data_IF_460442622227
#
_entry.id   IF_460442622227
#
_cell.length_a   1.000
_cell.length_b   1.000
_cell.length_c   1.000
_cell.angle_alpha   90.00
_cell.angle_beta   90.00
_cell.angle_gamma   90.00
#
_symmetry.space_group_name_H-M   'P 1'
#
loop_
_entity.id
_entity.type
_entity.pdbx_description
1 polymer ?
#
# COMPACT_ATOMS: atom_id res chain seq x y z
N UNK A 1 8.15 -1.55 11.22
CA UNK A 1 7.70 -0.74 11.72
C UNK A 1 7.37 0.50 10.51
N UNK A 2 7.75 0.44 8.79
CA UNK A 2 7.12 1.12 7.79
C UNK A 2 6.05 0.47 7.49
N UNK A 3 6.46 -1.37 7.07
CA UNK A 3 4.92 -1.79 6.50
C UNK A 3 3.81 -1.68 7.42
N UNK A 4 4.11 -0.74 8.60
CA UNK A 4 2.49 -0.49 9.46
C UNK A 4 1.92 0.73 8.73
N UNK A 5 2.80 1.66 8.26
CA UNK A 5 2.68 3.25 8.29
C UNK A 5 1.76 2.51 6.65
N UNK A 6 2.29 1.82 5.62
CA UNK A 6 1.67 1.47 4.21
C UNK A 6 0.01 0.60 4.71
N UNK A 7 0.54 -0.16 5.55
CA UNK A 7 -0.93 -0.68 6.05
C UNK A 7 -2.17 -0.15 6.39
N UNK A 8 -1.68 1.12 7.13
CA UNK A 8 -2.43 1.99 7.71
C UNK A 8 -3.33 3.15 6.70
N UNK A 9 -1.93 3.42 5.29
CA UNK A 9 -2.95 4.01 4.21
C UNK A 9 -3.56 3.56 3.71
N UNK A 10 -3.57 2.46 2.72
CA UNK A 10 -4.21 0.78 2.23
C UNK A 10 -5.74 0.67 2.86
N UNK A 11 -5.39 0.79 4.27
CA UNK A 11 -6.93 0.51 5.12
C UNK A 11 -7.14 1.66 5.07
N UNK A 12 -7.31 3.07 5.28
CA UNK A 12 -7.81 3.92 4.98
C UNK A 12 -8.59 4.44 3.42
N UNK A 13 -7.24 3.86 2.00
CA UNK A 13 -8.08 3.68 0.88
C UNK A 13 -9.58 2.92 0.97
N UNK A 14 -9.49 2.08 1.28
CA UNK A 14 -10.59 0.85 1.25
C UNK A 14 -11.77 1.00 1.99
N UNK A 15 -11.13 1.82 3.28
CA UNK A 15 -12.48 2.34 4.02
C UNK A 15 -13.13 3.76 3.83
N UNK A 16 -12.43 4.61 2.90
CA UNK A 16 -12.85 5.77 2.04
C UNK A 16 -14.06 5.16 0.74
N UNK A 17 -13.31 3.69 0.47
CA UNK A 17 -13.86 3.36 -0.42
C UNK A 17 -15.21 2.76 -0.49
N UNK A 18 -15.83 2.52 0.80
CA UNK A 18 -16.35 1.44 1.22
C UNK A 18 -16.51 -0.21 0.98
N UNK A 19 -15.10 -0.23 0.41
CA UNK A 19 -14.49 -1.55 0.08
C UNK A 19 -14.02 -2.80 1.59
N UNK A 20 -14.76 -3.83 1.84
CA UNK A 20 -14.49 -5.11 2.75
C UNK A 20 -13.00 -5.31 2.90
N UNK A 21 -11.99 -5.42 3.84
CA UNK A 21 -10.38 -5.50 3.30
C UNK A 21 -10.36 -7.47 2.97
N UNK A 22 -11.38 -7.95 3.42
CA UNK A 22 -11.68 -9.28 2.91
C UNK A 22 -11.64 -9.34 1.51
N UNK A 23 -11.70 -8.97 0.73
CA UNK A 23 -11.38 -9.14 -0.82
C UNK A 23 -10.51 -9.37 -1.62
N UNK A 24 -9.38 -9.61 -1.18
CA UNK A 24 -8.00 -10.27 -1.64
C UNK A 24 -8.29 -10.69 -2.52
N UNK A 25 -6.78 -10.49 -3.66
CA UNK A 25 -6.76 -10.19 -5.14
C UNK A 25 -5.28 -11.17 -5.37
N UNK A 26 -4.64 -11.05 -4.08
CA UNK A 26 -3.52 -11.89 -3.95
C UNK A 26 -2.74 -13.17 -2.83
N UNK A 27 -3.35 -11.73 -1.63
CA UNK A 27 -2.74 -12.61 -0.99
C UNK A 27 -3.38 -13.64 0.12
N UNK A 28 -4.31 -14.35 -0.77
CA UNK A 28 -5.41 -15.21 -0.06
C UNK A 28 -6.28 -14.67 0.31
N UNK A 29 -7.31 -16.14 -0.21
CA UNK A 29 -8.70 -16.02 0.37
C UNK A 29 -9.21 -16.11 2.13
N UNK A 30 -8.27 -16.72 2.66
CA UNK A 30 -8.07 -16.60 4.08
C UNK A 30 -7.62 -16.23 5.22
N UNK A 31 -7.41 -14.96 4.44
CA UNK A 31 -5.99 -14.09 5.81
C UNK A 31 -7.23 -12.72 5.75
N UNK A 32 -7.60 -13.08 7.29
CA UNK A 32 -8.58 -11.30 7.23
C UNK A 32 -7.44 -10.01 7.38
N UNK A 33 -8.41 -9.21 6.30
CA UNK A 33 -8.09 -8.26 5.36
C UNK A 33 -7.01 -7.72 4.56
N UNK A 34 -6.28 -9.28 4.02
CA UNK A 34 -6.02 -9.75 3.02
C UNK A 34 -5.45 -8.43 1.65
N UNK A 35 -6.59 -7.73 1.53
CA UNK A 35 -7.01 -6.43 0.44
C UNK A 35 -6.10 -5.35 0.84
N UNK A 36 -5.79 -5.24 2.62
CA UNK A 36 -4.71 -4.08 2.89
C UNK A 36 -3.33 -4.45 2.78
N UNK A 37 -3.00 -5.54 2.61
CA UNK A 37 -1.63 -6.25 2.43
C UNK A 37 -1.82 -6.03 0.54
N UNK A 38 -2.55 -6.12 -0.12
CA UNK A 38 -2.42 -6.20 -1.37
C UNK A 38 -2.20 -4.64 -2.35
N UNK A 39 -2.96 -4.11 -1.51
CA UNK A 39 -2.87 -2.26 -1.64
C UNK A 39 -1.30 -1.91 -1.25
N UNK A 40 -1.03 -2.25 0.14
CA UNK A 40 -0.01 -1.40 0.82
C UNK A 40 1.12 -2.05 -0.24
N UNK A 41 1.25 -3.59 -0.87
CA UNK A 41 2.23 -3.97 -1.36
C UNK A 41 2.54 -2.76 -2.53
N UNK A 42 1.65 -2.10 -3.10
CA UNK A 42 1.97 -0.68 -4.35
C UNK A 42 3.29 -0.08 -3.82
N UNK A 43 3.50 0.62 -2.69
CA UNK A 43 4.38 1.47 -2.10
C UNK A 43 5.23 0.29 -1.35
N UNK A 44 5.45 -0.18 -0.94
CA UNK A 44 5.97 -1.09 0.00
C UNK A 44 7.63 -0.92 -0.64
N UNK A 45 7.86 -1.42 -1.62
CA UNK A 45 9.42 -2.05 -2.22
C UNK A 45 9.61 -0.19 -2.76
N UNK A 46 9.01 0.02 -3.22
CA UNK A 46 9.01 1.73 -3.88
C UNK A 46 9.51 3.00 -2.89
N UNK A 47 9.14 2.63 -1.87
CA UNK A 47 9.36 3.72 -0.68
C UNK A 47 9.82 3.24 1.05
N UNK A 48 9.13 2.26 1.37
CA UNK A 48 9.03 1.72 2.71
C UNK A 48 11.01 1.16 2.84
N UNK A 49 10.90 0.24 1.06
CA UNK A 49 11.98 -0.47 1.48
C UNK A 49 13.40 -0.11 1.38
N UNK A 50 13.65 0.96 0.20
CA UNK A 50 14.67 1.89 0.31
C UNK A 50 14.55 2.78 1.86
N UNK A 51 14.01 3.70 1.97
CA UNK A 51 13.96 4.18 3.45
C UNK A 51 14.75 3.65 4.66
N UNK A 52 14.13 2.13 4.64
CA UNK A 52 14.30 1.37 5.46
C UNK A 52 16.45 1.12 5.79
N UNK A 53 16.75 1.03 4.79
CA UNK A 53 17.99 0.51 4.32
C UNK A 53 18.75 1.94 4.56
N UNK A 54 18.47 3.00 4.01
CA UNK A 54 19.02 4.20 4.33
C UNK A 54 19.08 4.79 5.69
N UNK A 55 17.73 4.68 6.56
CA UNK A 55 18.28 4.78 7.76
C UNK A 55 18.94 4.11 8.81
N UNK A 56 18.87 2.80 8.40
CA UNK A 56 19.63 1.84 9.03
C UNK A 56 21.48 2.27 9.01
N UNK A 57 21.07 2.44 7.63
CA UNK A 57 23.25 3.01 7.24
C UNK A 57 23.49 4.19 8.12
N UNK A 58 22.14 5.06 8.71
CA UNK A 58 22.46 6.55 9.08
C UNK A 58 22.01 6.62 10.60
N UNK A 59 21.87 5.35 10.82
CA UNK A 59 21.67 4.72 12.17
C UNK A 59 20.27 5.90 13.15
N UNK A 60 19.69 5.94 11.99
CA UNK A 60 18.79 6.87 12.32
C UNK A 60 17.74 6.03 13.44
N UNK A 61 16.98 7.16 14.70
CA UNK A 61 16.02 6.50 15.55
C UNK A 61 14.53 5.86 14.86
N UNK A 62 14.31 4.97 15.43
CA UNK A 62 12.47 4.67 15.34
C UNK A 62 12.01 6.17 14.72
N UNK A 63 11.59 6.81 15.33
CA UNK A 63 10.82 7.99 14.89
C UNK A 63 11.08 8.83 13.93
N UNK A 64 12.37 8.85 13.98
CA UNK A 64 13.18 9.72 12.26
C UNK A 64 12.89 8.69 11.04
N UNK A 65 12.89 7.31 11.26
CA UNK A 65 12.70 6.73 10.23
C UNK A 65 11.06 6.38 9.87
N UNK A 66 10.20 6.64 10.87
CA UNK A 66 8.85 6.96 10.74
C UNK A 66 8.58 8.31 10.28
N UNK A 67 9.27 9.40 10.59
CA UNK A 67 9.40 11.00 9.92
C UNK A 67 9.47 10.60 8.54
N UNK A 68 10.55 10.04 8.01
CA UNK A 68 10.89 10.12 6.60
C UNK A 68 9.76 9.68 5.84
N UNK A 69 9.43 7.94 6.21
CA UNK A 69 8.09 7.25 5.78
C UNK A 69 7.38 8.29 5.23
N UNK A 70 6.65 8.80 6.26
CA UNK A 70 5.51 9.66 5.94
C UNK A 70 5.61 11.08 4.98
N UNK A 71 7.00 11.93 4.89
CA UNK A 71 7.73 12.40 4.10
C UNK A 71 7.28 12.20 3.07
N UNK A 72 7.69 11.09 3.03
CA UNK A 72 7.86 10.39 1.15
C UNK A 72 6.57 9.87 0.67
N UNK A 73 5.54 9.71 1.72
CA UNK A 73 4.41 9.32 1.26
C UNK A 73 3.81 10.63 0.81
N UNK A 74 3.63 11.61 1.98
CA UNK A 74 3.11 12.51 1.01
C UNK A 74 3.37 13.40 -0.11
N UNK A 75 4.75 13.49 -0.31
CA UNK A 75 5.94 13.69 -1.56
C UNK A 75 5.43 12.87 -3.12
N UNK A 76 5.14 12.13 -2.50
CA UNK A 76 4.77 11.07 -3.52
C UNK A 76 3.40 10.63 -3.85
N UNK A 77 2.82 11.33 -3.34
CA UNK A 77 1.15 11.31 -3.18
C UNK A 77 1.04 9.82 -3.06
N UNK A 78 1.48 9.14 -2.32
CA UNK A 78 1.15 7.55 -2.07
C UNK A 78 -0.49 7.00 -2.12
N UNK A 79 -1.06 7.81 -0.95
CA UNK A 79 -2.49 7.95 -0.60
C UNK A 79 -3.36 7.91 -2.01
N UNK A 80 -3.09 9.32 -3.05
CA UNK A 80 -4.27 9.29 -4.22
C UNK A 80 -3.55 7.96 -4.94
N UNK A 81 -2.36 8.09 -5.20
CA UNK A 81 -2.09 6.76 -5.87
C UNK A 81 -2.55 5.52 -5.81
N UNK A 82 -2.73 5.19 -4.34
CA UNK A 82 -3.51 4.14 -4.01
C UNK A 82 -5.35 3.99 -4.20
N UNK A 83 -5.51 5.32 -4.42
CA UNK A 83 -7.00 5.67 -4.34
C UNK A 83 -7.02 5.00 -5.91
N UNK A 84 -6.05 5.99 -6.82
CA UNK A 84 -6.73 5.88 -8.12
C UNK A 84 -6.59 4.36 -8.62
N UNK A 85 -5.47 4.03 -7.91
CA UNK A 85 -4.75 2.37 -8.57
C UNK A 85 -6.55 1.17 -8.27
N UNK A 86 -6.84 1.54 -6.95
CA UNK A 86 -8.21 0.64 -6.45
C UNK A 86 -9.41 1.38 -7.32
N UNK A 87 -9.89 2.33 -7.90
CA UNK A 87 -10.88 2.87 -8.63
C UNK A 87 -10.43 2.77 -10.18
N UNK A 88 -9.30 2.27 -10.79
CA UNK A 88 -9.13 1.88 -12.12
C UNK A 88 -9.49 0.68 -12.00
N UNK A 89 -9.33 -0.60 -10.85
CA UNK A 89 -9.14 -1.89 -11.18
C UNK A 89 -10.47 -2.07 -10.51
N UNK A 90 -11.33 -1.83 -9.82
CA UNK A 90 -12.52 -1.68 -9.39
C UNK A 90 -13.57 -1.25 -10.68
N UNK A 91 -13.67 -0.31 -11.97
CA UNK A 91 -14.22 0.17 -12.44
C UNK A 91 -13.75 0.03 -14.34
N UNK A 92 -12.73 -1.27 -14.04
CA UNK A 92 -12.42 -1.97 -15.55
C UNK A 92 -13.48 -3.07 -15.57
N UNK A 93 -14.40 -2.78 -16.50
CA UNK A 93 -15.21 -3.66 -17.49
C UNK A 93 -14.73 -4.81 -18.57
N UNK A 94 -13.62 -4.11 -19.30
CA UNK A 94 -13.67 -4.74 -20.37
C UNK A 94 -11.89 -5.80 -19.77
N UNK A 95 -12.21 -6.92 -19.29
CA UNK A 95 -11.10 -7.36 -18.94
C UNK A 95 -11.25 -8.58 -20.16
N UNK A 96 -10.03 -8.28 -21.06
CA UNK A 96 -9.99 -9.23 -21.98
C UNK A 96 -9.16 -10.29 -21.73
N UNK A 97 -10.06 -11.51 -21.50
CA UNK A 97 -9.72 -12.47 -21.35
C UNK A 97 -8.79 -13.03 -22.38
N UNK A 98 -7.28 -13.13 -22.10
CA UNK A 98 -6.05 -13.91 -23.30
C UNK A 98 -6.71 -15.28 -22.77
N UNK A 99 -7.91 -15.83 -23.26
CA UNK A 99 -7.61 -17.27 -23.71
C UNK A 99 -7.36 -17.74 -24.67
N UNK A 100 -5.94 -18.22 -23.96
CA UNK A 100 -5.14 -18.96 -25.50
C UNK A 100 -4.25 -20.22 -23.92
#
# INVERSE_FOLDING_TARGET
HGNYLAYGLAATTLWVLGIPHGFAVMHGKTRRGALVFDIADLIKDAIVLPWAFICAKENATEQEFRQQCLQAFTDHKSLDFMFEQVKTVALTTNWEGTHD
#
